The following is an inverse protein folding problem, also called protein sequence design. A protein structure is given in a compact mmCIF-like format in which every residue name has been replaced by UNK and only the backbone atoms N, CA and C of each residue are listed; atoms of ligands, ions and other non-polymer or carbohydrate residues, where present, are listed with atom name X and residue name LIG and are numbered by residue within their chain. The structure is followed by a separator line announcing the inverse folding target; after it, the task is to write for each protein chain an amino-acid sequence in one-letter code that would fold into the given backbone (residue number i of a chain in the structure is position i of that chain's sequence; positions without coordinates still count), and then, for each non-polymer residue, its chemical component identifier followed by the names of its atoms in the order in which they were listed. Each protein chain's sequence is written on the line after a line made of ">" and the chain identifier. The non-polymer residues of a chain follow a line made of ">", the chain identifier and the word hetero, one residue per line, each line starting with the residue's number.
data_IF_322284715855
#
_entry.id   IF_322284715855
#
_cell.length_a   1.000
_cell.length_b   1.000
_cell.length_c   1.000
_cell.angle_alpha   90.00
_cell.angle_beta   90.00
_cell.angle_gamma   90.00
#
_symmetry.space_group_name_H-M   'P 1'
#
loop_
_entity.id
_entity.type
_entity.pdbx_description
1 polymer ?
#
# COMPACT_ATOMS: atom_id res chain seq x y z
N UNK A 1 -16.90 7.05 -36.46
CA UNK A 1 -17.65 6.42 -36.28
C UNK A 1 -18.76 6.49 -35.29
N UNK A 2 -19.85 5.90 -34.85
CA UNK A 2 -20.98 6.34 -33.98
C UNK A 2 -20.66 5.48 -32.81
N UNK A 3 -21.09 6.06 -31.60
CA UNK A 3 -21.41 4.98 -30.48
C UNK A 3 -22.08 3.71 -30.46
N UNK A 4 -22.81 3.69 -31.47
CA UNK A 4 -23.50 2.12 -32.10
C UNK A 4 -22.62 1.72 -32.56
N UNK A 5 -21.79 1.66 -33.32
CA UNK A 5 -20.43 1.00 -34.17
C UNK A 5 -19.64 0.89 -33.28
N UNK A 6 -18.89 1.56 -32.29
CA UNK A 6 -18.08 1.30 -31.18
C UNK A 6 -18.60 0.55 -30.40
N UNK A 7 -19.89 0.50 -29.87
CA UNK A 7 -20.47 -0.69 -28.79
C UNK A 7 -20.52 -2.28 -29.95
N UNK A 8 -20.16 -2.29 -31.00
CA UNK A 8 -20.00 -3.20 -31.70
C UNK A 8 -18.71 -4.52 -31.11
N UNK A 9 -17.71 -3.51 -30.94
CA UNK A 9 -16.56 -3.96 -30.83
C UNK A 9 -16.07 -3.97 -29.08
N UNK A 10 -16.42 -5.12 -28.64
CA UNK A 10 -16.59 -5.63 -27.40
C UNK A 10 -15.59 -6.83 -26.90
N UNK A 11 -15.23 -7.96 -27.69
CA UNK A 11 -14.88 -8.73 -27.57
C UNK A 11 -13.29 -9.19 -28.47
N UNK A 12 -11.97 -9.91 -27.95
CA UNK A 12 -10.75 -9.77 -28.64
C UNK A 12 -11.04 -10.59 -30.37
N UNK A 13 -12.30 -11.32 -30.52
CA UNK A 13 -12.64 -11.64 -31.90
C UNK A 13 -13.43 -10.59 -32.49
N UNK A 14 -14.04 -9.36 -32.29
CA UNK A 14 -14.28 -8.56 -32.83
C UNK A 14 -13.94 -7.24 -32.78
N UNK A 15 -12.54 -6.99 -32.12
CA UNK A 15 -11.40 -6.01 -31.73
C UNK A 15 -12.50 -5.62 -30.29
N UNK A 16 -11.81 -4.79 -29.28
CA UNK A 16 -12.15 -4.05 -28.46
C UNK A 16 -11.72 -2.46 -28.45
N UNK A 17 -12.76 -1.90 -28.76
CA UNK A 17 -12.49 -0.39 -29.02
C UNK A 17 -13.59 0.51 -27.42
N UNK A 18 -12.42 1.33 -27.86
CA UNK A 18 -13.37 2.03 -26.40
C UNK A 18 -12.94 4.06 -27.12
N UNK A 19 -13.52 4.66 -26.66
CA UNK A 19 -13.69 6.17 -26.55
C UNK A 19 -13.05 7.06 -25.57
N UNK A 20 -12.54 8.29 -25.67
CA UNK A 20 -11.99 9.13 -25.02
C UNK A 20 -12.40 10.65 -25.56
N UNK A 21 -13.09 11.68 -24.82
CA UNK A 21 -13.24 12.70 -25.64
C UNK A 21 -14.16 12.11 -26.80
N UNK A 22 -13.56 12.65 -28.15
CA UNK A 22 -14.49 12.50 -29.39
C UNK A 22 -13.67 11.48 -30.15
N UNK A 23 -12.19 10.76 -29.02
CA UNK A 23 -11.54 10.01 -30.11
C UNK A 23 -12.00 8.47 -29.83
N UNK A 24 -11.82 7.39 -30.81
CA UNK A 24 -11.71 6.25 -30.81
C UNK A 24 -10.69 5.29 -30.83
N UNK A 25 -10.65 4.47 -30.18
CA UNK A 25 -9.08 3.17 -30.00
C UNK A 25 -9.61 2.18 -29.86
N UNK A 26 -8.73 1.48 -30.96
CA UNK A 26 -8.39 -0.14 -30.63
C UNK A 26 -7.60 -0.42 -29.77
N UNK A 27 -7.98 -0.76 -28.33
CA UNK A 27 -7.04 -1.41 -27.38
C UNK A 27 -7.07 -3.11 -27.22
N UNK A 28 -7.03 -3.22 -28.49
CA UNK A 28 -7.15 -5.20 -28.07
C UNK A 28 -5.83 -5.66 -28.09
N UNK A 29 -5.05 -5.38 -28.43
CA UNK A 29 -3.62 -5.73 -27.75
C UNK A 29 -3.07 -5.04 -27.06
N UNK A 30 -3.44 -4.31 -26.39
CA UNK A 30 -3.06 -3.68 -25.24
C UNK A 30 -3.85 -4.60 -24.18
N UNK A 31 -5.34 -5.24 -24.10
CA UNK A 31 -5.71 -5.69 -22.65
C UNK A 31 -4.83 -6.31 -22.61
N UNK A 32 -4.14 -7.27 -23.03
CA UNK A 32 -3.08 -8.16 -21.97
C UNK A 32 -2.44 -6.76 -21.32
N UNK A 33 -1.82 -6.26 -21.71
CA UNK A 33 -0.71 -5.28 -21.12
C UNK A 33 -0.96 -4.41 -20.33
N UNK A 34 -2.08 -4.24 -20.14
CA UNK A 34 -2.94 -3.25 -19.20
C UNK A 34 -2.50 -3.64 -17.39
N UNK A 35 -1.84 -2.24 -16.78
CA UNK A 35 -1.43 -2.91 -15.58
C UNK A 35 -2.29 -3.30 -14.60
N UNK A 36 -3.52 -3.31 -14.53
CA UNK A 36 -5.27 -3.55 -13.58
C UNK A 36 -5.40 -5.04 -14.23
N UNK A 37 -4.64 -5.44 -15.14
CA UNK A 37 -5.07 -6.75 -15.69
C UNK A 37 -6.29 -6.41 -17.03
N UNK A 38 -6.57 -7.41 -17.63
CA UNK A 38 -7.55 -7.28 -18.84
C UNK A 38 -8.87 -7.09 -18.39
N UNK A 39 -9.10 -8.05 -17.07
CA UNK A 39 -10.44 -7.80 -16.43
C UNK A 39 -11.42 -6.34 -16.75
N UNK A 40 -10.42 -5.65 -16.64
CA UNK A 40 -10.36 -3.80 -15.81
C UNK A 40 -10.99 -3.17 -17.44
N UNK A 41 -9.93 -3.27 -18.16
CA UNK A 41 -9.94 -3.06 -19.54
C UNK A 41 -11.19 -2.68 -20.49
N UNK A 42 -11.47 -4.64 -20.13
CA UNK A 42 -12.55 -5.00 -20.84
C UNK A 42 -14.10 -4.56 -20.45
N UNK A 43 -14.02 -3.87 -19.31
CA UNK A 43 -15.42 -3.55 -18.67
C UNK A 43 -15.55 -2.29 -19.81
N UNK A 44 -14.43 -1.43 -20.28
CA UNK A 44 -14.80 -0.07 -21.36
C UNK A 44 -14.94 -0.79 -22.94
N UNK A 45 -15.06 -1.71 -22.69
CA UNK A 45 -15.19 -2.58 -24.18
C UNK A 45 -16.47 -2.24 -24.79
N UNK A 46 -16.62 -1.42 -26.08
CA UNK A 46 -17.22 -0.83 -26.76
C UNK A 46 -18.03 0.07 -25.99
N UNK A 47 -17.27 0.97 -25.00
CA UNK A 47 -18.11 2.32 -24.33
C UNK A 47 -17.06 3.27 -24.42
N UNK A 48 -17.37 4.65 -23.03
CA UNK A 48 -16.28 5.48 -22.92
C UNK A 48 -15.96 5.33 -21.53
N UNK A 49 -13.95 5.32 -21.96
CA UNK A 49 -13.38 5.35 -20.92
C UNK A 49 -13.37 6.59 -19.22
N UNK A 50 -14.05 7.56 -19.66
CA UNK A 50 -14.31 8.71 -18.96
C UNK A 50 -14.65 8.20 -17.27
N UNK A 51 -15.75 7.55 -17.02
CA UNK A 51 -16.18 6.96 -15.70
C UNK A 51 -15.14 5.58 -15.22
N UNK A 52 -14.41 4.93 -16.02
CA UNK A 52 -13.52 4.49 -15.63
C UNK A 52 -11.87 5.32 -15.41
N UNK A 53 -11.85 6.19 -15.90
CA UNK A 53 -10.86 7.32 -15.71
C UNK A 53 -11.36 8.14 -14.59
N UNK A 54 -12.40 8.84 -14.22
CA UNK A 54 -12.56 9.48 -12.76
C UNK A 54 -11.99 8.48 -11.43
N UNK A 55 -12.51 7.29 -11.48
CA UNK A 55 -11.65 6.48 -10.71
C UNK A 55 -10.32 6.26 -10.72
N UNK A 56 -9.94 6.00 -11.37
CA UNK A 56 -8.39 5.94 -11.58
C UNK A 56 -7.41 7.17 -12.34
N UNK A 57 -7.26 7.85 -11.35
CA UNK A 57 -7.08 9.59 -12.34
C UNK A 57 -5.16 9.42 -12.59
N UNK A 58 -4.94 8.15 -12.31
CA UNK A 58 -3.26 7.79 -12.80
C UNK A 58 -3.75 8.03 -14.34
N UNK A 59 -4.78 7.37 -14.85
CA UNK A 59 -4.92 7.42 -16.48
C UNK A 59 -4.93 8.76 -17.56
N UNK A 60 -5.36 9.95 -16.51
CA UNK A 60 -5.01 11.09 -17.06
C UNK A 60 -4.18 12.03 -16.92
N UNK A 61 -2.70 11.08 -16.44
CA UNK A 61 -1.40 11.84 -16.27
C UNK A 61 -0.94 11.89 -18.20
N UNK A 62 0.05 12.46 -18.36
CA UNK A 62 0.11 12.41 -19.74
C UNK A 62 1.40 11.50 -20.39
N UNK A 63 1.60 10.78 -19.79
CA UNK A 63 2.41 9.05 -20.44
C UNK A 63 0.82 8.12 -20.73
N UNK A 64 0.11 8.17 -19.66
CA UNK A 64 -0.87 7.15 -19.98
C UNK A 64 -1.56 7.72 -21.60
N UNK A 65 -2.02 9.47 -21.56
CA UNK A 65 -2.60 10.11 -22.70
C UNK A 65 -1.87 9.64 -24.09
N UNK A 66 -0.19 9.69 -24.01
CA UNK A 66 0.68 9.25 -25.34
C UNK A 66 0.46 7.81 -25.39
N UNK A 67 0.43 6.96 -24.39
CA UNK A 67 0.02 5.51 -24.13
C UNK A 67 -1.10 5.41 -25.29
N UNK A 68 -1.93 5.83 -25.28
CA UNK A 68 -3.41 5.68 -25.38
C UNK A 68 -3.69 6.16 -26.89
N UNK A 69 -2.96 7.21 -27.18
CA UNK A 69 -3.14 7.71 -28.71
C UNK A 69 -2.35 6.93 -29.60
N UNK A 70 -1.60 5.78 -29.68
CA UNK A 70 -0.52 4.50 -30.35
C UNK A 70 -1.96 3.67 -31.07
N UNK A 71 -2.62 3.59 -29.91
CA UNK A 71 -3.83 2.50 -30.36
C UNK A 71 -5.44 3.64 -31.00
N UNK A 72 -5.43 4.79 -31.10
CA UNK A 72 -6.72 5.14 -31.97
C UNK A 72 -6.67 5.15 -33.37
N UNK A 73 -7.77 4.81 -33.37
CA UNK A 73 -8.16 4.56 -34.78
C UNK A 73 -9.48 5.25 -36.16
N UNK A 74 -9.66 6.19 -34.82
CA UNK A 74 -10.44 7.39 -35.56
C UNK A 74 -10.89 8.37 -34.42
N UNK A 75 -12.54 8.94 -34.78
CA UNK A 75 -13.15 10.01 -34.14
C UNK A 75 -14.80 9.38 -34.05
N UNK A 76 -15.36 9.87 -33.37
CA UNK A 76 -16.57 9.77 -32.95
C UNK A 76 -17.56 10.75 -34.13
N UNK A 77 -18.79 10.27 -34.48
CA UNK A 77 -19.29 11.76 -35.39
C UNK A 77 -19.72 12.66 -34.59
N UNK A 78 -19.94 14.03 -35.37
CA UNK A 78 -19.95 15.05 -34.55
C UNK A 78 -21.26 15.21 -33.36
N UNK A 79 -22.55 13.97 -34.16
CA UNK A 79 -24.17 13.90 -33.24
C UNK A 79 -23.35 13.21 -31.96
N UNK A 80 -22.97 12.21 -32.21
CA UNK A 80 -22.34 11.42 -30.68
C UNK A 80 -20.83 11.79 -30.01
N UNK A 81 -20.29 12.98 -30.23
CA UNK A 81 -19.63 14.13 -29.80
C UNK A 81 -19.73 14.64 -28.88
N UNK A 82 -21.13 14.81 -28.12
CA UNK A 82 -22.35 15.09 -27.52
C UNK A 82 -21.69 14.37 -26.17
N UNK A 83 -21.42 14.77 -24.63
CA UNK A 83 -21.68 13.69 -23.55
C UNK A 83 -23.03 13.40 -23.52
N UNK A 84 -23.18 12.42 -23.78
CA UNK A 84 -24.47 12.02 -22.81
C UNK A 84 -25.06 12.83 -21.29
N UNK A 85 -26.42 13.15 -21.26
CA UNK A 85 -26.76 13.95 -20.25
C UNK A 85 -27.27 12.54 -19.06
N UNK A 86 -25.92 12.91 -18.34
CA UNK A 86 -26.81 12.09 -17.09
C UNK A 86 -25.59 11.69 -16.08
N UNK A 87 -25.78 12.84 -14.82
CA UNK A 87 -24.72 12.01 -13.89
C UNK A 87 -23.32 11.29 -13.96
N UNK A 88 -22.21 12.10 -13.77
CA UNK A 88 -21.01 11.46 -13.47
C UNK A 88 -20.52 12.52 -12.11
N UNK A 89 -21.47 11.92 -10.79
CA UNK A 89 -20.91 12.52 -9.86
C UNK A 89 -19.64 12.20 -9.41
N UNK A 90 -18.86 12.76 -8.98
CA UNK A 90 -17.69 12.38 -8.85
C UNK A 90 -17.41 11.10 -7.80
N UNK A 91 -17.26 9.98 -8.22
CA UNK A 91 -16.99 9.00 -6.81
C UNK A 91 -16.37 9.41 -6.20
N UNK A 92 -15.90 10.35 -5.70
CA UNK A 92 -14.57 10.69 -4.38
C UNK A 92 -15.09 11.98 -4.02
N UNK A 93 -16.45 12.40 -4.31
CA UNK A 93 -16.93 13.49 -3.60
C UNK A 93 -17.35 13.22 -2.23
N UNK A 94 -17.42 12.73 -1.68
CA UNK A 94 -17.95 11.87 -0.44
C UNK A 94 -16.27 11.98 0.28
N UNK A 95 -15.48 11.55 -0.17
CA UNK A 95 -14.12 11.43 0.50
C UNK A 95 -13.87 12.25 1.46
N UNK A 96 -13.39 12.05 2.80
CA UNK A 96 -13.35 12.82 4.17
C UNK A 96 -11.94 14.33 3.45
N UNK A 97 -12.32 14.90 4.31
CA UNK A 97 -10.80 16.41 4.38
C UNK A 97 -9.46 15.42 4.91
N UNK A 98 -8.42 16.08 3.72
CA UNK A 98 -7.14 15.70 4.97
C UNK A 98 -6.48 16.89 5.33
N UNK A 99 -5.45 16.48 6.30
CA UNK A 99 -3.99 17.11 6.48
C UNK A 99 -3.55 18.35 5.24
N UNK A 100 -3.05 19.09 5.01
CA UNK A 100 -2.86 19.88 3.62
C UNK A 100 -1.03 19.73 3.79
N UNK A 101 -0.72 19.36 5.02
CA UNK A 101 0.74 19.42 5.25
C UNK A 101 1.15 17.95 4.55
N UNK A 102 0.17 16.75 4.46
CA UNK A 102 0.71 15.76 3.33
C UNK A 102 1.24 15.66 1.99
N UNK A 103 2.46 15.05 1.75
CA UNK A 103 2.65 15.15 0.31
C UNK A 103 1.59 14.29 -0.64
N UNK A 104 0.98 14.81 -1.40
CA UNK A 104 -0.29 14.16 -2.33
C UNK A 104 0.78 13.17 -3.30
N UNK A 105 0.76 11.91 -3.54
CA UNK A 105 0.99 11.59 -5.08
C UNK A 105 -0.48 10.92 -5.79
N UNK A 106 -1.32 10.97 -5.46
CA UNK A 106 -2.59 11.20 -5.96
C UNK A 106 -3.39 11.45 -5.24
N UNK A 107 -4.72 12.17 -5.96
CA UNK A 107 -5.51 12.47 -5.31
C UNK A 107 -6.85 11.55 -5.51
N UNK A 108 -6.66 11.70 -6.51
CA UNK A 108 -7.87 10.35 -6.69
C UNK A 108 -7.62 8.68 -7.11
N UNK A 109 -7.47 7.91 -6.97
CA UNK A 109 -8.12 7.98 -5.46
C UNK A 109 -6.63 8.44 -3.81
N UNK A 110 -7.34 8.80 -3.82
CA UNK A 110 -6.11 9.29 -2.22
C UNK A 110 -4.91 9.14 -1.69
N UNK A 111 -3.70 8.77 -2.14
CA UNK A 111 -2.54 8.51 -1.51
C UNK A 111 -1.72 9.62 -1.18
N UNK A 112 -1.11 9.42 0.19
CA UNK A 112 -0.61 10.90 0.63
C UNK A 112 0.58 10.23 1.90
N UNK A 113 1.79 10.65 1.79
CA UNK A 113 2.81 10.48 2.86
C UNK A 113 3.24 11.38 3.54
N UNK A 114 3.02 11.58 4.79
CA UNK A 114 3.85 12.73 5.72
C UNK A 114 5.09 12.54 5.14
N UNK A 115 5.50 14.81 5.33
CA UNK A 115 6.97 15.09 5.43
C UNK A 115 7.65 14.16 5.80
N UNK A 116 8.78 13.25 5.50
CA UNK A 116 10.22 12.54 6.05
C UNK A 116 10.44 13.30 7.19
N UNK A 117 10.60 14.90 7.80
CA UNK A 117 10.98 15.79 9.01
C UNK A 117 9.93 15.51 10.33
N UNK A 118 8.89 15.17 9.28
CA UNK A 118 8.17 14.57 10.68
C UNK A 118 7.35 13.93 10.90
N UNK A 119 7.51 12.25 10.26
CA UNK A 119 7.51 10.83 10.16
C UNK A 119 8.07 10.53 11.81
N UNK A 120 9.24 10.71 12.34
CA UNK A 120 10.14 10.09 13.03
C UNK A 120 10.07 11.31 14.72
N UNK A 121 9.53 12.35 14.31
CA UNK A 121 9.08 12.99 15.45
C UNK A 121 8.44 12.73 16.49
N UNK A 122 7.36 11.51 16.38
CA UNK A 122 6.17 10.74 17.74
C UNK A 122 6.83 9.13 17.02
N UNK A 123 7.19 8.49 18.22
CA UNK A 123 7.14 7.24 17.77
C UNK A 123 5.68 6.74 17.55
N UNK A 124 4.40 7.14 18.00
CA UNK A 124 3.37 7.12 17.52
C UNK A 124 2.69 8.20 16.20
N UNK A 125 2.63 7.43 14.98
CA UNK A 125 2.44 8.80 14.24
C UNK A 125 1.22 9.12 14.38
N UNK A 126 0.77 10.57 14.64
CA UNK A 126 -0.90 11.49 14.61
C UNK A 126 -1.59 10.92 13.50
N UNK A 127 -2.94 10.45 13.91
CA UNK A 127 -4.03 10.37 12.77
C UNK A 127 -3.94 10.61 11.66
N UNK A 128 -3.95 12.01 11.48
CA UNK A 128 -3.91 13.41 10.65
C UNK A 128 -2.57 12.78 9.44
N UNK A 129 -1.42 12.50 9.98
CA UNK A 129 -0.28 12.32 9.36
C UNK A 129 0.29 10.95 8.79
N UNK A 130 -0.74 9.74 9.43
CA UNK A 130 -0.39 8.60 9.18
C UNK A 130 -0.87 8.72 7.72
N UNK A 131 0.12 7.58 6.35
CA UNK A 131 0.39 7.33 5.36
C UNK A 131 -1.24 6.62 4.92
N UNK A 132 -1.39 7.50 3.93
CA UNK A 132 -2.82 6.95 3.24
C UNK A 132 -2.41 6.61 1.93
N UNK A 133 -3.33 5.01 1.87
CA UNK A 133 -3.07 4.37 0.32
C UNK A 133 -4.70 3.89 0.27
N UNK A 134 -5.26 4.51 -0.92
CA UNK A 134 -6.55 4.52 -1.09
C UNK A 134 -6.17 3.75 -2.66
N UNK A 135 -6.84 2.63 -2.85
CA UNK A 135 -7.17 2.33 -4.41
C UNK A 135 -8.04 2.59 -4.69
N UNK A 136 -8.97 3.09 -4.04
CA UNK A 136 -10.62 3.43 -4.66
C UNK A 136 -11.11 4.45 -3.84
N UNK A 137 -12.46 4.80 -3.70
CA UNK A 137 -13.45 5.98 -3.22
C UNK A 137 -13.45 5.43 -2.05
N UNK A 138 -13.34 6.19 -0.57
CA UNK A 138 -13.55 6.17 0.68
C UNK A 138 -14.93 5.39 0.99
N UNK A 139 -15.51 4.33 1.15
CA UNK A 139 -16.92 4.29 1.85
C UNK A 139 -17.49 4.97 2.95
N UNK A 140 -18.73 5.58 2.55
CA UNK A 140 -19.30 5.87 3.90
C UNK A 140 -20.60 5.53 4.41
N UNK A 141 -20.10 4.92 5.52
CA UNK A 141 -20.68 4.23 6.30
C UNK A 141 -22.02 4.67 7.43
N UNK A 142 -22.83 4.15 7.90
CA UNK A 142 -23.76 4.57 8.86
C UNK A 142 -23.53 3.35 9.72
N UNK A 143 -23.07 3.75 10.99
CA UNK A 143 -22.59 2.75 12.35
C UNK A 143 -23.70 1.53 12.62
N UNK A 144 -24.69 2.21 12.79
CA UNK A 144 -26.08 1.31 13.04
C UNK A 144 -26.70 0.54 12.59
N UNK A 145 -26.57 0.42 11.00
CA UNK A 145 -26.51 -0.35 9.83
C UNK A 145 -25.29 -1.74 9.51
N UNK A 146 -24.13 -0.98 9.86
CA UNK A 146 -23.31 -1.73 9.48
C UNK A 146 -22.73 -2.80 9.85
N UNK A 147 -22.34 -4.01 9.33
CA UNK A 147 -22.73 -5.65 9.29
C UNK A 147 -21.19 -6.14 8.95
N UNK A 148 -20.18 -6.62 9.87
CA UNK A 148 -18.97 -7.73 9.02
C UNK A 148 -19.95 -8.94 9.47
N UNK A 149 -19.79 -9.41 7.91
CA UNK A 149 -20.00 -10.79 7.58
C UNK A 149 -18.46 -11.74 8.02
N UNK A 150 -18.89 -12.97 8.75
CA UNK A 150 -17.44 -13.95 8.67
C UNK A 150 -18.47 -15.63 8.11
N UNK A 151 -17.70 -16.37 7.60
CA UNK A 151 -18.28 -17.20 6.54
C UNK A 151 -16.82 -18.04 5.72
N UNK A 152 -17.43 -19.09 5.32
CA UNK A 152 -16.40 -19.91 4.83
C UNK A 152 -16.38 -21.73 5.25
N UNK A 153 -16.21 -22.52 4.52
CA UNK A 153 -16.20 -23.71 5.56
C UNK A 153 -15.31 -24.47 6.90
N UNK A 154 -16.67 -24.63 7.62
CA UNK A 154 -16.80 -24.88 9.08
C UNK A 154 -16.79 -23.92 9.97
N UNK A 155 -16.89 -23.28 9.72
CA UNK A 155 -17.67 -21.88 10.53
C UNK A 155 -19.23 -21.59 10.01
N UNK A 156 -19.66 -21.38 11.61
CA UNK A 156 -21.06 -20.92 11.61
C UNK A 156 -20.91 -19.44 11.29
N UNK A 157 -21.87 -19.05 10.14
CA UNK A 157 -21.91 -17.96 9.23
C UNK A 157 -22.41 -16.76 10.20
N UNK A 158 -21.39 -15.26 10.48
CA UNK A 158 -21.86 -14.75 11.41
C UNK A 158 -22.39 -13.48 10.70
N UNK A 159 -23.07 -12.68 11.09
CA UNK A 159 -23.44 -11.49 10.54
C UNK A 159 -23.07 -10.09 11.76
N UNK A 160 -22.08 -9.49 12.42
CA UNK A 160 -21.82 -8.33 13.52
C UNK A 160 -21.91 -7.67 12.89
N UNK A 161 -22.76 -6.47 13.80
CA UNK A 161 -22.73 -5.15 14.11
C UNK A 161 -21.52 -4.79 14.89
N UNK A 162 -21.39 -3.29 14.42
CA UNK A 162 -20.17 -2.51 15.42
C UNK A 162 -20.26 -2.65 16.65
N UNK A 163 -21.31 -2.69 17.51
CA UNK A 163 -21.29 -2.77 18.83
C UNK A 163 -21.18 -4.17 19.00
N UNK A 164 -21.65 -5.45 18.48
CA UNK A 164 -21.80 -7.01 18.94
C UNK A 164 -20.20 -7.01 19.13
N UNK A 165 -19.18 -6.36 17.61
CA UNK A 165 -18.06 -6.86 18.60
C UNK A 165 -16.79 -6.08 19.05
N UNK A 166 -17.29 -4.73 19.60
CA UNK A 166 -16.96 -3.98 20.50
C UNK A 166 -17.52 -4.65 21.89
N UNK A 167 -18.70 -5.37 21.98
CA UNK A 167 -18.88 -6.09 23.59
C UNK A 167 -18.61 -7.17 23.61
N UNK A 168 -18.80 -7.99 22.29
CA UNK A 168 -18.89 -9.62 22.28
C UNK A 168 -17.16 -10.31 22.69
N UNK A 169 -16.37 -9.47 22.19
CA UNK A 169 -14.71 -10.02 21.85
C UNK A 169 -14.35 -8.93 23.15
N UNK A 170 -13.20 -9.37 23.58
CA UNK A 170 -12.31 -8.74 24.39
C UNK A 170 -11.90 -7.61 23.72
N UNK A 171 -11.30 -5.96 23.68
CA UNK A 171 -10.58 -5.42 23.68
C UNK A 171 -8.98 -5.61 23.50
N UNK A 172 -8.37 -5.60 22.31
CA UNK A 172 -6.90 -6.13 22.51
C UNK A 172 -6.25 -4.84 22.25
N UNK A 173 -4.81 -4.31 22.53
CA UNK A 173 -4.31 -3.32 22.01
C UNK A 173 -2.63 -4.09 21.78
N UNK A 174 -2.78 -2.92 20.26
CA UNK A 174 -1.05 -3.97 19.70
C UNK A 174 -0.76 -2.32 18.99
N UNK A 175 0.51 -2.14 18.96
CA UNK A 175 1.42 -1.23 18.50
C UNK A 175 2.04 -1.43 17.51
N UNK A 176 1.52 -1.38 15.95
CA UNK A 176 1.91 -2.28 15.07
C UNK A 176 2.38 -0.97 13.85
N UNK A 177 3.72 -1.03 13.14
CA UNK A 177 3.91 -0.62 11.60
C UNK A 177 3.12 -0.91 10.77
N UNK A 178 2.81 -0.29 9.84
CA UNK A 178 2.30 -0.56 8.82
C UNK A 178 3.64 0.08 7.74
N UNK A 179 3.66 -0.40 6.53
CA UNK A 179 4.71 -0.64 5.75
C UNK A 179 3.60 -0.52 4.30
N UNK A 180 3.57 0.11 3.29
CA UNK A 180 3.36 -0.09 1.76
C UNK A 180 4.10 -1.15 1.64
N UNK A 181 3.94 -2.62 0.28
CA UNK A 181 5.45 -2.82 -0.86
C UNK A 181 5.78 -1.66 -1.68
N UNK A 182 5.24 -0.79 -1.84
CA UNK A 182 5.69 -0.21 -2.80
C UNK A 182 6.91 1.49 -2.02
N UNK A 183 6.51 1.37 -0.45
CA UNK A 183 7.65 2.10 0.42
C UNK A 183 9.17 2.51 -0.83
N UNK A 184 9.53 3.86 -0.38
CA UNK A 184 10.83 4.04 -1.48
C UNK A 184 10.51 3.61 -3.26
N UNK A 185 9.77 3.51 -3.32
CA UNK A 185 9.65 2.96 -5.08
C UNK A 185 9.86 3.86 -5.54
N UNK A 186 10.50 5.64 -5.47
CA UNK A 186 11.10 6.56 -6.26
C UNK A 186 12.62 6.43 -6.45
N UNK A 187 12.72 5.91 -5.33
CA UNK A 187 14.89 4.99 -5.61
C UNK A 187 14.70 4.11 -6.96
N UNK A 188 14.00 3.13 -7.06
CA UNK A 188 13.36 2.02 -7.89
C UNK A 188 13.62 2.81 -9.79
N UNK A 189 12.64 4.07 -9.82
CA UNK A 189 12.43 4.68 -10.82
C UNK A 189 13.45 5.46 -11.24
N UNK A 190 14.80 5.43 -10.32
CA UNK A 190 16.29 6.49 -11.29
C UNK A 190 16.58 5.57 -11.42
N UNK A 191 16.67 4.26 -11.26
CA UNK A 191 17.34 3.02 -12.22
C UNK A 191 16.60 2.88 -13.44
N UNK A 192 15.73 2.52 -13.12
CA UNK A 192 14.50 2.12 -14.46
C UNK A 192 13.46 2.34 -14.34
N UNK A 193 12.60 3.09 -15.16
CA UNK A 193 10.99 3.45 -14.90
C UNK A 193 10.06 2.03 -14.44
N UNK A 194 9.44 2.15 -13.26
CA UNK A 194 8.48 1.39 -13.14
C UNK A 194 7.00 1.99 -12.88
N UNK A 195 6.17 0.65 -12.77
CA UNK A 195 5.15 1.14 -13.03
C UNK A 195 4.19 1.21 -11.21
N UNK A 196 3.69 2.54 -10.44
CA UNK A 196 3.42 2.56 -9.16
C UNK A 196 3.10 4.08 -8.53
N UNK A 197 2.97 3.97 -7.63
CA UNK A 197 2.83 5.64 -6.94
C UNK A 197 4.28 5.89 -6.51
N UNK A 198 4.48 7.02 -7.06
CA UNK A 198 6.13 7.54 -6.55
C UNK A 198 6.53 7.75 -5.17
N UNK A 199 6.47 6.79 -4.10
CA UNK A 199 6.37 7.25 -2.94
C UNK A 199 7.95 7.45 -2.69
N UNK A 200 8.74 8.56 -1.15
CA UNK A 200 9.51 8.88 -1.07
C UNK A 200 9.43 7.67 0.01
N UNK A 201 10.40 8.24 1.21
CA UNK A 201 10.63 7.23 2.45
C UNK A 201 9.41 6.79 3.26
N UNK A 202 8.20 7.46 2.99
CA UNK A 202 7.24 8.03 4.09
C UNK A 202 5.81 7.00 3.90
N UNK A 203 6.02 6.32 2.77
CA UNK A 203 4.71 5.06 2.94
C UNK A 203 4.81 4.25 4.30
N UNK A 204 5.31 4.57 5.44
CA UNK A 204 5.19 4.02 6.51
C UNK A 204 4.55 4.53 7.77
N UNK A 205 4.18 3.93 8.62
CA UNK A 205 3.58 5.00 9.62
C UNK A 205 3.27 3.82 10.68
N UNK A 206 3.49 4.41 12.17
CA UNK A 206 3.14 3.75 13.34
C UNK A 206 1.83 4.08 13.88
N UNK A 207 0.81 3.11 14.61
CA UNK A 207 -0.45 3.58 15.34
C UNK A 207 -0.20 2.41 16.63
N UNK A 208 -1.48 2.94 17.61
CA UNK A 208 -1.78 2.02 18.37
C UNK A 208 -2.66 1.56 18.27
N UNK A 209 -3.32 0.41 17.83
CA UNK A 209 -4.80 -0.34 16.85
C UNK A 209 -5.27 -1.19 18.21
N UNK A 210 -6.58 -0.83 18.22
CA UNK A 210 -7.47 -1.47 19.31
C UNK A 210 -8.62 -1.94 18.71
N UNK A 211 -8.85 -3.08 19.17
CA UNK A 211 -9.83 -4.29 18.47
C UNK A 211 -10.32 -5.59 18.66
N UNK A 212 -11.35 -6.01 18.81
CA UNK A 212 -11.06 -7.76 18.60
C UNK A 212 -10.10 -8.26 18.08
N UNK A 213 -9.88 -9.69 18.52
CA UNK A 213 -8.78 -10.42 17.65
C UNK A 213 -9.35 -11.17 16.87
N UNK A 214 -8.34 -11.71 15.86
CA UNK A 214 -9.43 -12.33 14.35
C UNK A 214 -9.35 -13.54 14.94
N UNK A 215 -8.38 -14.12 15.93
CA UNK A 215 -8.34 -15.49 16.33
C UNK A 215 -9.75 -15.15 17.31
N UNK A 216 -10.34 -14.75 18.20
CA UNK A 216 -11.37 -14.84 19.12
C UNK A 216 -12.89 -14.99 18.47
N UNK A 217 -12.68 -14.18 17.42
CA UNK A 217 -13.47 -13.78 16.24
C UNK A 217 -14.44 -15.08 15.00
N UNK A 218 -12.94 -16.02 15.10
CA UNK A 218 -13.10 -17.12 14.24
C UNK A 218 -13.30 -18.16 15.07
N UNK A 219 -12.80 -18.31 16.34
CA UNK A 219 -13.04 -19.03 17.16
C UNK A 219 -14.93 -19.41 17.74
N UNK A 220 -15.18 -18.40 17.82
CA UNK A 220 -16.76 -17.67 18.08
C UNK A 220 -17.50 -18.52 16.98
N UNK A 221 -17.00 -18.29 15.57
CA UNK A 221 -17.64 -18.79 14.49
C UNK A 221 -17.64 -19.80 14.61
N UNK A 222 -17.16 -20.76 15.37
CA UNK A 222 -17.07 -22.23 15.74
C UNK A 222 -15.25 -23.01 14.62
N UNK A 223 -14.68 -21.90 14.38
CA UNK A 223 -13.99 -22.62 13.66
C UNK A 223 -13.30 -23.40 14.34
N UNK A 224 -13.21 -25.05 14.07
CA UNK A 224 -12.14 -25.84 14.42
C UNK A 224 -10.86 -26.28 13.63
N UNK A 225 -10.53 -26.91 14.31
CA UNK A 225 -8.88 -27.54 13.45
C UNK A 225 -8.86 -27.85 12.41
N UNK A 226 -7.92 -27.22 11.74
CA UNK A 226 -7.57 -27.65 10.15
C UNK A 226 -6.86 -27.87 9.54
N UNK A 227 -6.65 -28.84 8.78
CA UNK A 227 -5.19 -29.55 8.24
C UNK A 227 -5.41 -29.30 7.08
N UNK A 228 -3.70 -29.12 6.36
CA UNK A 228 -3.50 -28.32 5.33
C UNK A 228 -3.25 -26.62 5.38
N UNK A 229 -2.45 -26.08 4.32
CA UNK A 229 -2.74 -24.96 3.97
C UNK A 229 -4.15 -24.25 3.98
N UNK A 230 -4.57 -23.36 4.70
CA UNK A 230 -6.03 -22.75 4.41
C UNK A 230 -5.80 -21.11 4.67
N UNK A 231 -6.96 -20.62 4.08
CA UNK A 231 -6.61 -18.67 4.26
C UNK A 231 -7.64 -18.26 4.85
N UNK A 232 -7.23 -17.20 5.39
CA UNK A 232 -8.54 -15.98 5.68
C UNK A 232 -8.52 -15.16 4.67
N UNK A 233 -9.30 -14.98 3.81
CA UNK A 233 -9.79 -13.77 2.86
C UNK A 233 -10.47 -12.72 3.95
N UNK A 234 -10.33 -11.88 2.88
CA UNK A 234 -10.77 -10.37 3.84
C UNK A 234 -11.09 -9.58 2.39
N UNK A 235 -12.87 -9.05 2.34
CA UNK A 235 -12.97 -8.09 1.41
C UNK A 235 -13.53 -6.99 2.29
N UNK A 236 -13.49 -5.57 1.82
CA UNK A 236 -13.36 -4.35 2.44
C UNK A 236 -14.93 -4.04 1.46
N UNK A 237 -15.25 -2.80 1.94
CA UNK A 237 -16.41 -2.38 1.73
C UNK A 237 -16.15 -1.32 -0.05
N UNK A 238 -15.14 -0.91 -0.13
CA UNK A 238 -14.52 -0.31 -1.28
C UNK A 238 -14.48 -1.03 -2.34
N UNK A 239 -15.20 -0.42 -3.52
CA UNK A 239 -15.48 -0.89 -4.97
C UNK A 239 -15.35 0.05 -6.14
N UNK A 240 -14.83 -0.71 -7.12
CA UNK A 240 -14.80 0.22 -8.26
C UNK A 240 -16.23 0.22 -9.30
N UNK A 241 -16.43 1.02 -10.81
CA UNK A 241 -17.59 0.70 -11.08
C UNK A 241 -17.73 -0.58 -11.88
N UNK A 242 -17.26 -1.58 -11.60
CA UNK A 242 -17.37 -2.92 -12.00
C UNK A 242 -18.05 -3.88 -10.87
N UNK A 243 -18.44 -3.14 -9.51
CA UNK A 243 -18.41 -3.97 -8.40
C UNK A 243 -17.39 -5.24 -8.00
N UNK A 244 -16.31 -4.39 -8.16
CA UNK A 244 -14.99 -5.05 -7.71
C UNK A 244 -14.59 -5.02 -6.42
N UNK A 245 -14.19 -5.67 -5.57
CA UNK A 245 -13.83 -4.90 -4.17
C UNK A 245 -12.47 -5.33 -3.60
N UNK A 246 -11.61 -4.57 -2.90
CA UNK A 246 -10.19 -4.45 -2.47
C UNK A 246 -10.40 -5.95 -1.59
N UNK A 247 -9.58 -6.33 -1.82
CA UNK A 247 -9.28 -8.23 -0.80
C UNK A 247 -8.33 -8.57 -0.86
N UNK A 248 -7.62 -8.81 -0.07
CA UNK A 248 -6.53 -9.74 0.59
C UNK A 248 -6.58 -10.88 1.35
N UNK A 249 -5.56 -11.89 1.36
CA UNK A 249 -5.54 -13.00 2.48
C UNK A 249 -4.38 -13.18 3.30
N UNK A 250 -4.62 -13.82 4.14
CA UNK A 250 -3.37 -14.26 5.18
C UNK A 250 -3.18 -15.51 5.82
N UNK A 251 -2.00 -16.25 5.60
CA UNK A 251 -2.35 -17.99 6.19
C UNK A 251 -3.22 -17.71 7.29
N UNK A 252 -4.13 -18.90 7.74
CA UNK A 252 -4.93 -19.19 8.86
C UNK A 252 -4.11 -19.57 9.60
N UNK A 253 -2.91 -20.13 9.87
CA UNK A 253 -2.42 -20.16 11.21
C UNK A 253 -1.85 -18.95 11.76
N UNK A 254 -1.60 -17.74 11.22
CA UNK A 254 -1.76 -16.15 11.32
C UNK A 254 -2.87 -16.34 12.02
N UNK A 255 -3.75 -16.10 11.46
CA UNK A 255 -5.02 -15.44 11.41
C UNK A 255 -5.17 -16.12 13.29
N UNK A 256 -5.03 -17.49 13.05
CA UNK A 256 -5.19 -18.26 14.44
C UNK A 256 -4.10 -18.04 15.74
N UNK A 257 -2.98 -17.47 15.62
CA UNK A 257 -1.77 -17.48 16.61
C UNK A 257 -2.33 -16.38 17.12
N UNK A 258 -2.33 -16.45 18.34
CA UNK A 258 -2.46 -15.98 19.59
C UNK A 258 -1.42 -14.90 19.26
N UNK A 259 -0.09 -15.79 19.11
CA UNK A 259 1.17 -14.60 19.13
C UNK A 259 1.76 -13.31 17.90
N UNK A 260 0.56 -13.72 16.72
CA UNK A 260 0.67 -12.98 15.48
C UNK A 260 -0.13 -11.67 15.90
N UNK A 261 -1.31 -11.84 16.73
CA UNK A 261 -1.46 -10.24 17.61
C UNK A 261 -2.88 -9.89 15.90
N UNK A 262 -3.44 -10.35 15.28
CA UNK A 262 -4.27 -10.08 14.16
C UNK A 262 -5.38 -9.75 15.22
N UNK A 263 -5.32 -8.35 14.74
CA UNK A 263 -6.75 -7.57 14.98
C UNK A 263 -8.08 -7.48 14.08
N UNK A 264 -8.90 -7.31 13.68
CA UNK A 264 -10.29 -6.43 13.64
C UNK A 264 -10.33 -5.05 14.80
N UNK A 265 -9.47 -4.29 14.46
CA UNK A 265 -9.22 -2.86 14.87
C UNK A 265 -10.49 -2.00 14.46
N UNK A 266 -11.23 -1.55 15.38
CA UNK A 266 -11.91 -0.15 15.69
C UNK A 266 -11.53 0.95 16.09
N UNK A 267 -10.45 0.96 16.90
CA UNK A 267 -9.69 2.05 16.85
C UNK A 267 -8.35 1.85 16.73
N UNK A 268 -7.79 3.30 16.65
CA UNK A 268 -6.60 4.00 16.43
C UNK A 268 -5.85 5.10 16.77
N UNK A 269 -4.61 4.92 17.69
CA UNK A 269 -4.24 6.08 19.26
C UNK A 269 -5.33 6.36 20.00
N UNK A 270 -6.11 5.25 20.22
CA UNK A 270 -7.05 5.19 21.43
C UNK A 270 -8.33 6.35 20.97
N UNK A 271 -8.53 6.60 19.77
CA UNK A 271 -9.37 7.11 18.91
C UNK A 271 -10.05 6.25 18.07
N UNK A 272 -11.59 6.49 17.54
CA UNK A 272 -12.29 5.76 16.78
C UNK A 272 -11.33 5.89 15.19
N UNK A 273 -11.31 4.84 14.13
CA UNK A 273 -10.55 4.37 13.34
C UNK A 273 -11.23 6.01 12.40
N UNK A 274 -10.20 6.79 11.72
CA UNK A 274 -10.70 8.06 10.87
C UNK A 274 -11.17 7.46 9.34
N UNK A 275 -12.14 7.89 8.75
CA UNK A 275 -12.20 7.14 7.51
C UNK A 275 -11.32 7.03 6.74
N UNK A 276 -10.35 7.26 6.26
CA UNK A 276 -9.21 7.30 5.67
C UNK A 276 -8.52 5.65 5.89
N UNK A 277 -8.51 5.99 7.36
CA UNK A 277 -7.99 4.61 7.64
C UNK A 277 -8.79 3.23 8.14
N UNK A 278 -9.84 3.43 7.55
CA UNK A 278 -11.13 1.72 7.37
C UNK A 278 -12.25 2.08 8.42
N UNK A 279 -12.69 3.36 8.61
CA UNK A 279 -13.78 3.12 9.68
C UNK A 279 -15.01 2.39 9.23
N UNK A 280 -15.96 1.56 9.55
CA UNK A 280 -15.66 1.58 10.98
C UNK A 280 -14.34 0.25 11.89
N UNK A 281 -14.44 -0.28 10.96
CA UNK A 281 -13.58 -1.52 10.98
C UNK A 281 -12.09 -2.10 10.23
N UNK A 282 -11.13 -2.00 10.46
CA UNK A 282 -10.20 -2.74 9.49
C UNK A 282 -9.70 -4.05 10.26
N UNK A 283 -9.13 -4.38 8.87
CA UNK A 283 -7.73 -5.96 9.37
C UNK A 283 -6.98 -5.02 9.46
N UNK A 284 -5.86 -5.19 10.83
CA UNK A 284 -4.91 -4.81 11.52
C UNK A 284 -3.52 -6.19 11.42
N UNK A 285 -2.49 -6.80 10.49
CA UNK A 285 -1.73 -7.53 10.13
C UNK A 285 -0.48 -7.49 10.87
N UNK A 286 -0.09 -7.45 12.07
CA UNK A 286 1.45 -6.90 12.28
C UNK A 286 2.71 -7.86 11.88
N UNK A 287 4.11 -7.38 11.60
CA UNK A 287 4.75 -7.83 10.31
C UNK A 287 4.65 -7.83 9.47
N UNK A 288 3.51 -7.79 8.46
CA UNK A 288 3.15 -8.12 7.38
C UNK A 288 3.44 -7.07 6.24
N UNK A 289 2.99 -7.02 5.26
CA UNK A 289 2.33 -5.72 4.45
C UNK A 289 1.45 -5.17 4.32
N UNK A 290 1.23 -4.00 4.26
CA UNK A 290 -0.01 -2.94 4.74
C UNK A 290 -0.88 -3.28 3.78
N UNK A 291 -0.85 -3.96 2.63
CA UNK A 291 -1.69 -4.49 1.56
C UNK A 291 -2.90 -5.53 2.07
N UNK A 292 -1.96 -6.15 3.07
CA UNK A 292 -3.35 -7.42 4.07
C UNK A 292 -3.70 -6.64 5.00
N UNK A 293 -3.70 -5.80 5.41
CA UNK A 293 -4.56 -5.07 6.52
C UNK A 293 -5.88 -4.04 5.75
N UNK A 294 -6.76 -5.09 4.92
CA UNK A 294 -7.89 -4.42 4.77
C UNK A 294 -8.54 -3.19 5.34
N UNK A 295 -9.28 -2.45 4.73
CA UNK A 295 -10.24 -1.40 5.67
C UNK A 295 -11.22 -1.04 5.17
N UNK A 296 -12.02 -1.17 5.79
CA UNK A 296 -13.74 -0.90 5.37
C UNK A 296 -14.45 -1.91 5.49
N UNK A 297 -13.84 -3.29 6.25
CA UNK A 297 -13.86 -4.50 6.33
C UNK A 297 -15.64 -5.04 6.41
N UNK A 298 -15.80 -5.59 5.30
CA UNK A 298 -16.96 -6.15 4.80
C UNK A 298 -17.12 -7.31 5.61
N UNK A 299 -16.18 -8.20 5.02
CA UNK A 299 -16.34 -9.27 5.30
C UNK A 299 -14.83 -10.24 5.36
N UNK A 300 -15.09 -11.55 6.28
CA UNK A 300 -14.24 -12.37 6.79
C UNK A 300 -14.25 -13.91 6.21
N UNK A 301 -13.71 -14.44 4.95
CA UNK A 301 -13.96 -15.77 4.83
C UNK A 301 -13.02 -16.67 5.14
N UNK A 302 -13.15 -17.66 5.56
CA UNK A 302 -12.18 -18.97 5.74
C UNK A 302 -12.02 -19.86 4.46
N UNK A 303 -10.93 -20.18 3.42
CA UNK A 303 -10.93 -20.59 2.28
C UNK A 303 -9.66 -21.43 2.30
N UNK A 304 -9.68 -22.68 1.31
CA UNK A 304 -8.73 -23.48 1.05
C UNK A 304 -7.73 -23.23 0.09
N UNK A 305 -7.63 -21.73 -0.41
CA UNK A 305 -7.13 -20.89 -1.48
C UNK A 305 -7.35 -19.42 -1.09
N UNK A 306 -5.63 -19.08 -1.24
CA UNK A 306 -5.71 -17.53 -1.10
C UNK A 306 -6.69 -16.68 -1.63
N UNK A 307 -7.19 -15.40 -1.77
CA UNK A 307 -8.11 -14.72 -1.86
C UNK A 307 -7.47 -14.45 -3.10
N UNK A 308 -8.76 -14.78 -4.42
CA UNK A 308 -9.01 -14.64 -5.49
C UNK A 308 -9.09 -13.16 -6.18
N UNK A 309 -8.87 -12.20 -5.31
CA UNK A 309 -8.37 -10.62 -5.58
C UNK A 309 -6.93 -10.73 -6.86
N UNK A 310 -7.37 -9.78 -7.20
CA UNK A 310 -6.34 -9.03 -8.62
C UNK A 310 -5.13 -8.79 -7.31
N UNK A 311 -5.47 -7.89 -5.99
CA UNK A 311 -4.55 -7.33 -5.64
C UNK A 311 -3.83 -8.37 -4.48
N UNK A 312 -4.13 -9.89 -4.38
CA UNK A 312 -3.41 -11.00 -3.78
C UNK A 312 -2.36 -11.52 -5.05
N UNK A 313 -3.61 -11.80 -5.91
CA UNK A 313 -2.81 -12.80 -7.70
C UNK A 313 -2.04 -12.16 -8.10
N UNK A 314 -2.26 -10.92 -8.60
CA UNK A 314 -1.48 -10.36 -9.82
C UNK A 314 -0.84 -9.04 -9.75
N UNK A 315 -0.81 -8.56 -7.84
CA UNK A 315 -0.17 -7.58 -7.12
C UNK A 315 0.27 -7.98 -6.51
N UNK A 316 1.64 -6.86 -5.64
CA UNK A 316 2.10 -7.20 -4.40
C UNK A 316 3.23 -8.49 -4.52
N UNK A 317 4.28 -8.18 -5.66
CA UNK A 317 4.80 -9.84 -5.49
C UNK A 317 6.27 -9.16 -5.96
N UNK A 318 7.40 -9.96 -5.15
CA UNK A 318 8.72 -9.77 -6.18
C UNK A 318 9.12 -10.32 -7.06
N UNK A 319 9.80 -9.92 -7.95
CA UNK A 319 10.70 -10.56 -9.78
C UNK A 319 12.11 -10.33 -9.42
N UNK A 320 12.58 -11.52 -10.17
CA UNK A 320 13.93 -10.84 -10.53
C UNK A 320 13.85 -9.40 -11.46
N UNK A 321 15.59 -9.11 -11.58
CA UNK A 321 15.50 -7.39 -11.99
C UNK A 321 14.92 -7.98 -13.89
N UNK A 322 15.41 -8.90 -13.95
CA UNK A 322 15.87 -9.11 -15.53
C UNK A 322 13.96 -9.58 -16.20
N UNK A 323 13.18 -9.37 -15.17
CA UNK A 323 11.71 -9.76 -15.74
C UNK A 323 10.95 -8.64 -16.18
N UNK A 324 10.91 -8.03 -17.33
CA UNK A 324 9.50 -7.12 -17.81
C UNK A 324 8.10 -7.14 -17.92
N UNK A 325 7.52 -6.34 -18.64
CA UNK A 325 5.56 -6.72 -19.00
C UNK A 325 5.26 -7.87 -19.02
N UNK A 326 6.18 -7.96 -20.71
CA UNK A 326 5.94 -8.88 -21.64
C UNK A 326 6.14 -10.44 -20.87
N UNK A 327 7.04 -10.44 -20.31
CA UNK A 327 7.83 -11.83 -19.60
C UNK A 327 7.32 -12.08 -18.18
N UNK A 328 6.69 -11.16 -17.44
CA UNK A 328 5.88 -11.36 -16.29
C UNK A 328 5.12 -12.70 -15.64
N UNK A 329 5.39 -13.61 -15.21
CA UNK A 329 4.30 -14.36 -14.62
C UNK A 329 3.89 -14.16 -13.09
N UNK A 330 3.19 -13.58 -13.19
CA UNK A 330 2.36 -13.66 -11.28
C UNK A 330 2.47 -14.98 -10.29
N UNK A 331 2.52 -16.19 -11.30
CA UNK A 331 2.08 -17.23 -10.75
C UNK A 331 3.18 -17.86 -9.83
N UNK A 332 4.30 -17.25 -10.41
CA UNK A 332 5.49 -17.70 -10.68
C UNK A 332 6.43 -16.94 -9.15
N UNK A 333 5.21 -16.23 -8.22
CA UNK A 333 6.25 -15.40 -7.49
C UNK A 333 4.95 -16.02 -6.40
N UNK A 334 5.45 -15.69 -5.06
CA UNK A 334 4.62 -15.65 -3.61
C UNK A 334 4.04 -14.21 -3.24
N UNK A 335 2.42 -14.04 -2.81
CA UNK A 335 2.72 -12.45 -2.61
C UNK A 335 2.96 -12.46 -1.45
N UNK A 336 3.44 -11.10 -1.33
CA UNK A 336 4.31 -10.44 -0.47
C UNK A 336 3.34 -10.74 1.22
N UNK A 337 3.99 -11.41 2.01
CA UNK A 337 2.78 -11.14 2.88
C UNK A 337 4.15 -10.47 3.89
N UNK A 338 5.19 -11.15 5.13
CA UNK A 338 5.95 -10.43 6.20
C UNK A 338 7.05 -9.50 4.45
N UNK A 339 7.43 -8.72 5.30
CA UNK A 339 8.49 -7.40 4.31
C UNK A 339 9.96 -8.16 5.17
N UNK A 340 11.03 -7.66 4.03
CA UNK A 340 12.63 -7.57 4.86
C UNK A 340 12.70 -6.51 5.59
N UNK A 341 13.93 -6.49 6.62
CA UNK A 341 14.53 -5.43 6.81
C UNK A 341 14.92 -4.07 6.41
N UNK A 342 13.90 -2.80 6.72
CA UNK A 342 14.23 -1.92 6.01
C UNK A 342 14.65 -0.31 7.15
N UNK A 343 15.15 0.64 6.65
CA UNK A 343 15.69 1.81 6.59
C UNK A 343 15.66 2.79 6.12
N UNK A 344 15.29 3.84 7.02
CA UNK A 344 15.77 5.38 5.78
C UNK A 344 16.23 6.60 6.97
N UNK A 345 15.94 7.60 6.06
CA UNK A 345 17.11 8.60 7.25
C UNK A 345 16.27 9.58 7.12
N UNK A 346 15.30 9.88 8.01
CA UNK A 346 14.33 11.05 7.67
C UNK A 346 14.97 12.68 8.63
N UNK A 347 16.20 12.56 9.02
CA UNK A 347 16.86 14.28 9.24
C UNK A 347 18.53 13.72 9.12
N UNK A 348 19.13 14.82 8.12
CA UNK A 348 18.58 15.74 7.34
C UNK A 348 18.43 15.27 6.50
N UNK A 349 17.76 16.14 5.44
CA UNK A 349 16.75 15.61 3.91
C UNK A 349 18.10 16.02 3.01
N UNK A 350 18.23 15.32 2.12
CA UNK A 350 18.45 15.32 0.57
C UNK A 350 19.10 16.76 0.24
N UNK A 351 19.94 16.90 0.05
CA UNK A 351 21.10 18.09 -0.44
C UNK A 351 20.91 19.69 0.59
N UNK A 352 20.23 19.22 2.25
CA UNK A 352 20.50 20.52 3.10
C UNK A 352 22.43 20.50 3.52
N UNK A 353 22.11 22.03 3.69
CA UNK A 353 23.69 22.74 4.05
C UNK A 353 23.40 22.51 5.92
N UNK A 354 23.91 21.91 6.50
CA UNK A 354 24.45 21.40 7.99
C UNK A 354 25.37 22.49 8.54
N UNK A 355 25.62 22.89 9.40
CA UNK A 355 26.54 23.90 9.85
C UNK A 355 27.66 22.77 10.82
N UNK A 356 28.92 23.38 10.85
CA UNK A 356 29.88 22.75 10.85
C UNK A 356 30.20 21.86 12.71
N UNK A 357 30.13 21.37 12.88
CA UNK A 357 30.53 20.81 14.13
C UNK A 357 30.22 19.80 14.70
N UNK A 358 28.74 19.42 15.54
CA UNK A 358 28.13 18.16 15.92
C UNK A 358 26.49 18.34 14.82
N UNK A 359 26.57 17.11 14.07
CA UNK A 359 25.49 16.65 12.97
C UNK A 359 24.67 15.60 13.93
N UNK A 360 23.34 15.66 14.02
CA UNK A 360 22.46 14.84 14.66
C UNK A 360 21.83 13.67 13.28
N UNK A 361 21.89 12.92 12.99
CA UNK A 361 21.55 12.05 11.60
C UNK A 361 20.51 11.21 12.55
N UNK A 362 19.13 10.97 12.59
CA UNK A 362 17.77 10.50 12.46
C UNK A 362 17.39 9.69 11.36
N UNK A 363 16.47 8.55 12.19
CA UNK A 363 15.51 7.53 10.94
C UNK A 363 14.53 6.68 11.57
N UNK A 364 14.30 6.11 11.00
CA UNK A 364 13.43 4.46 11.42
C UNK A 364 14.35 3.43 10.84
N UNK A 365 13.90 2.58 11.22
CA UNK A 365 13.99 1.00 11.06
C UNK A 365 12.87 0.28 11.21
N UNK A 366 13.23 -1.04 10.57
CA UNK A 366 11.56 -1.66 10.61
C UNK A 366 12.13 -3.07 10.34
N UNK A 367 11.50 -4.16 10.74
CA UNK A 367 11.40 -5.51 9.93
C UNK A 367 9.97 -6.34 10.14
N UNK A 368 9.58 -7.04 8.84
CA UNK A 368 8.45 -8.10 9.15
C UNK A 368 8.47 -9.23 9.98
N UNK A 369 7.61 -9.92 9.84
CA UNK A 369 7.35 -10.86 11.03
C UNK A 369 7.41 -11.03 12.21
N UNK A 370 7.86 -9.74 12.94
CA UNK A 370 7.95 -9.22 14.40
C UNK A 370 9.67 -9.67 14.80
N UNK A 371 10.53 -9.78 13.38
CA UNK A 371 12.05 -9.24 13.83
C UNK A 371 12.48 -8.13 14.17
N UNK A 372 12.55 -8.29 15.68
CA UNK A 372 13.22 -6.60 15.76
C UNK A 372 14.38 -6.15 15.28
N UNK A 373 14.41 -5.00 15.02
CA UNK A 373 15.55 -4.47 14.91
C UNK A 373 17.04 -4.39 16.02
N UNK A 374 18.08 -5.30 15.96
CA UNK A 374 19.14 -5.22 16.82
C UNK A 374 20.12 -4.30 16.55
N UNK A 375 20.27 -3.70 15.56
CA UNK A 375 21.52 -2.78 15.11
C UNK A 375 21.03 -1.68 13.62
N UNK A 376 22.03 -0.61 13.78
CA UNK A 376 21.38 0.73 12.39
C UNK A 376 23.00 0.88 12.37
N UNK A 377 23.03 1.08 11.40
CA UNK A 377 24.78 1.43 11.05
C UNK A 377 24.88 2.32 9.85
N UNK A 378 25.17 3.75 10.21
CA UNK A 378 25.39 4.66 9.66
C UNK A 378 26.82 5.06 9.17
N UNK A 379 26.49 5.62 7.86
CA UNK A 379 28.15 5.83 6.96
C UNK A 379 27.44 7.26 6.96
N UNK A 380 28.69 8.39 7.24
CA UNK A 380 29.06 9.72 6.64
C UNK A 380 29.86 9.64 5.45
N UNK A 381 29.96 8.83 4.45
CA UNK A 381 31.15 8.45 4.00
C UNK A 381 31.19 7.69 2.53
N UNK A 382 29.92 7.94 2.17
CA UNK A 382 29.29 6.84 1.19
C UNK A 382 29.40 5.45 1.34
N UNK A 383 29.26 5.07 2.88
CA UNK A 383 29.41 3.49 2.75
C UNK A 383 31.06 2.87 2.95
N UNK A 384 31.59 3.47 3.26
CA UNK A 384 33.50 3.34 3.52
C UNK A 384 33.16 2.73 5.14
N UNK A 385 33.23 3.83 5.76
CA UNK A 385 33.03 3.52 7.46
C UNK A 385 31.51 3.67 7.72
N UNK A 386 31.48 3.16 9.28
CA UNK A 386 30.01 2.85 9.76
C UNK A 386 30.36 3.16 11.35
N UNK A 387 29.41 3.62 12.02
CA UNK A 387 28.89 3.86 13.29
C UNK A 387 27.70 3.41 13.71
N UNK A 388 27.48 3.16 14.66
CA UNK A 388 26.38 2.09 15.21
C UNK A 388 25.82 3.34 15.51
N UNK A 389 24.30 3.48 15.25
CA UNK A 389 23.08 4.30 16.01
C UNK A 389 23.01 4.12 17.09
N UNK A 390 22.41 5.33 18.07
CA UNK A 390 21.46 4.80 19.47
C UNK A 390 20.04 4.28 18.67
N UNK A 391 19.43 3.23 18.88
CA UNK A 391 18.04 3.23 19.32
C UNK A 391 17.63 3.62 20.41
N UNK A 392 16.42 4.63 19.69
CA UNK A 392 15.46 5.21 20.75
C UNK A 392 14.82 4.19 21.72
N UNK A 393 14.47 4.89 23.03
CA UNK A 393 13.44 3.49 24.09
C UNK A 393 12.54 3.80 23.44
N UNK A 394 11.53 2.42 23.27
CA UNK A 394 10.06 1.99 22.73
C UNK A 394 9.44 2.61 24.42
N UNK A 395 8.31 3.26 23.72
CA UNK A 395 7.24 3.25 25.04
C UNK A 395 6.56 1.87 25.33
N UNK A 396 6.82 0.48 24.62
CA UNK A 396 6.35 -0.75 25.04
C UNK A 396 7.28 -1.47 24.77
N UNK A 397 7.46 -2.56 25.67
CA UNK A 397 8.15 -3.49 24.77
C UNK A 397 6.71 -4.96 24.55
N UNK A 398 7.69 -5.01 23.02
CA UNK A 398 6.86 -5.78 21.94
C UNK A 398 7.28 -7.13 21.27
N UNK A 399 6.29 -7.54 20.54
CA UNK A 399 7.56 -8.73 19.08
C UNK A 399 7.30 -8.35 18.71
N UNK A 400 8.06 -6.96 18.54
CA UNK A 400 8.74 -6.02 17.35
C UNK A 400 8.05 -5.75 16.20
N UNK A 401 6.74 -5.76 16.38
CA UNK A 401 5.85 -4.83 15.44
C UNK A 401 5.74 -3.72 14.94
N UNK A 402 6.52 -2.39 15.79
CA UNK A 402 6.60 -1.59 15.74
C UNK A 402 8.59 -1.11 15.55
N UNK A 403 8.33 -0.08 14.70
CA UNK A 403 9.61 0.08 14.22
C UNK A 403 10.84 0.64 15.74
N UNK A 404 11.85 0.54 14.96
CA UNK A 404 12.73 1.10 16.17
C UNK A 404 13.71 2.71 15.47
N UNK A 405 12.82 4.11 16.02
CA UNK A 405 13.49 4.96 15.63
C UNK A 405 15.05 4.94 16.29
N UNK A 406 15.99 5.82 15.55
CA UNK A 406 17.38 5.79 16.06
C UNK A 406 17.90 7.00 15.21
N UNK A 407 19.25 7.04 16.52
CA UNK A 407 19.95 8.73 16.08
C UNK A 407 21.41 8.32 16.24
N UNK A 408 22.15 9.55 15.05
CA UNK A 408 23.56 9.21 15.59
C UNK A 408 23.86 10.52 15.64
N UNK A 409 24.49 11.27 16.96
CA UNK A 409 25.52 12.52 16.65
C UNK A 409 27.34 11.76 15.86
N UNK A 410 27.22 13.06 15.36
CA UNK A 410 28.90 13.03 14.53
C UNK A 410 29.69 14.16 14.31
N UNK A 411 30.85 14.63 14.48
CA UNK A 411 31.74 15.94 14.15
C UNK A 411 31.47 15.77 12.61
N UNK A 412 31.29 17.18 12.15
CA UNK A 412 31.49 17.21 11.07
C UNK A 412 32.06 18.50 10.61
N UNK A 413 33.05 18.79 9.86
CA UNK A 413 34.18 19.45 9.61
C UNK A 413 33.24 20.49 8.19
N UNK A 414 34.23 21.60 8.68
CA UNK A 414 33.26 22.93 7.94
C UNK A 414 33.60 22.93 6.07
N UNK A 415 32.71 22.58 5.11
CA UNK A 415 32.69 22.73 3.98
C UNK A 415 32.83 21.01 3.31
N UNK A 416 32.92 20.18 4.63
CA UNK A 416 33.01 19.01 4.03
C UNK A 416 31.74 18.57 2.99
N UNK A 417 31.75 17.69 2.15
CA UNK A 417 30.69 17.09 1.57
C UNK A 417 30.25 15.43 1.99
N UNK A 418 28.89 15.16 2.58
CA UNK A 418 28.52 13.76 3.52
C UNK A 418 27.91 13.22 2.59
N UNK A 419 28.13 11.89 2.16
CA UNK A 419 26.81 10.81 1.50
C UNK A 419 26.26 10.49 3.13
N UNK A 420 25.57 10.74 3.46
CA UNK A 420 24.61 9.79 4.78
C UNK A 420 24.40 8.41 3.91
N UNK A 421 24.36 7.43 4.75
CA UNK A 421 23.70 6.48 4.47
C UNK A 421 23.10 5.76 6.04
N UNK A 422 22.48 4.70 5.96
CA UNK A 422 22.20 3.90 7.15
C UNK A 422 21.42 2.80 6.42
N UNK A 423 21.51 1.24 7.31
CA UNK A 423 21.08 0.10 6.95
C UNK A 423 21.23 -0.73 8.33
N UNK A 424 20.19 -1.12 8.13
CA UNK A 424 19.52 -1.77 9.37
C UNK A 424 19.91 -3.61 9.91
N UNK A 425 20.26 -4.52 11.10
CA UNK A 425 19.51 -5.57 10.66
C UNK A 425 18.89 -5.99 11.87
N UNK A 426 18.52 -6.96 11.42
CA UNK A 426 16.87 -7.65 12.23
C UNK A 426 17.59 -8.77 13.22
N UNK A 427 16.81 -9.14 14.34
CA UNK A 427 16.89 -10.01 15.29
C UNK A 427 17.29 -11.56 14.29
N UNK A 428 16.97 -11.63 13.52
CA UNK A 428 17.66 -12.99 12.62
C UNK A 428 18.94 -12.69 11.74
N UNK A 429 19.42 -11.49 12.07
CA UNK A 429 20.58 -11.17 11.05
C UNK A 429 20.45 -11.07 9.89
N UNK A 430 18.98 -10.83 8.99
CA UNK A 430 19.18 -10.31 8.04
C UNK A 430 19.49 -8.53 8.09
N UNK A 431 19.81 -8.37 6.75
CA UNK A 431 20.57 -6.98 6.54
C UNK A 431 20.14 -6.35 5.26
N UNK A 432 20.47 -5.09 4.69
CA UNK A 432 19.64 -4.46 3.54
C UNK A 432 21.02 -4.78 2.39
N UNK A 433 20.67 -4.62 1.45
CA UNK A 433 21.56 -4.82 0.04
C UNK A 433 22.12 -3.59 -0.01
N UNK A 434 23.30 -3.18 -0.54
CA UNK A 434 23.97 -2.30 -0.95
C UNK A 434 23.12 -1.23 -2.41
N UNK A 435 22.97 -1.43 -3.11
CA UNK A 435 22.18 -0.93 -4.10
C UNK A 435 20.69 -1.30 -4.71
N UNK A 436 20.28 -0.37 -5.16
CA UNK A 436 18.74 -0.48 -5.65
C UNK A 436 18.78 -1.44 -7.15
N UNK A 437 19.85 -2.02 -7.89
CA UNK A 437 19.75 -2.56 -9.24
C UNK A 437 19.68 -3.69 -8.63
N UNK A 438 20.59 -4.05 -8.12
CA UNK A 438 20.31 -5.88 -7.74
C UNK A 438 18.98 -6.23 -7.53
N UNK A 439 18.17 -5.12 -7.15
CA UNK A 439 16.71 -5.18 -6.49
C UNK A 439 15.26 -5.09 -7.27
N UNK A 440 15.73 -4.25 -8.09
CA UNK A 440 14.93 -3.36 -8.60
C UNK A 440 13.54 -4.78 -9.86
N UNK A 441 12.45 -4.19 -9.54
CA UNK A 441 11.66 -4.89 -10.15
C UNK A 441 10.80 -4.07 -10.58
N UNK A 442 10.12 -4.23 -11.75
CA UNK A 442 8.94 -3.70 -13.09
C UNK A 442 7.48 -2.56 -12.29
N UNK A 443 7.88 -3.21 -10.55
CA UNK A 443 6.50 -2.86 -9.75
C UNK A 443 6.67 -1.52 -8.99
N UNK A 444 8.12 -1.63 -8.97
CA UNK A 444 8.70 -0.88 -7.76
C UNK A 444 8.70 -1.32 -6.96
N UNK A 445 8.43 -2.30 -6.25
CA UNK A 445 8.22 -3.12 -4.86
C UNK A 445 9.38 -3.05 -3.97
N UNK A 446 9.37 -3.87 -2.69
CA UNK A 446 10.66 -4.14 -1.78
C UNK A 446 11.55 -3.57 -1.91
N UNK A 447 11.67 -1.75 -2.11
CA UNK A 447 12.85 -1.02 -1.88
C UNK A 447 13.31 -0.73 -1.00
N UNK A 448 14.57 -1.87 -0.42
CA UNK A 448 15.12 -1.82 0.98
C UNK A 448 16.89 -2.15 0.99
N UNK A 449 16.65 -1.43 -0.51
CA UNK A 449 18.38 -1.00 -0.06
C UNK A 449 18.72 -0.07 0.29
N UNK A 450 20.02 0.35 0.88
CA UNK A 450 20.28 0.95 1.69
C UNK A 450 19.96 2.46 1.48
N UNK A 451 19.52 3.65 1.99
CA UNK A 451 19.02 5.12 1.89
C UNK A 451 20.07 5.86 2.07
N UNK A 452 20.41 6.63 1.15
CA UNK A 452 21.28 7.77 0.46
C UNK A 452 21.35 8.97 0.48
N UNK A 453 21.76 10.01 1.44
CA UNK A 453 20.73 11.49 1.89
C UNK A 453 22.53 12.14 1.33
N UNK A 454 22.53 12.63 0.16
CA UNK A 454 23.50 13.68 -0.01
C UNK A 454 23.44 14.68 0.52
N UNK A 455 24.68 15.72 1.84
CA UNK A 455 24.38 17.19 2.27
C UNK A 455 25.81 17.66 2.07
N UNK A 456 25.59 18.96 2.59
CA UNK A 456 26.99 19.63 2.35
C UNK A 456 27.19 20.74 3.72
N UNK A 457 28.02 20.64 4.26
CA UNK A 457 28.55 21.23 5.76
C UNK A 457 29.12 22.55 5.52
N UNK A 458 28.42 23.60 6.27
CA UNK A 458 29.01 25.24 5.55
C UNK A 458 30.20 25.35 5.86
N UNK A 459 30.63 26.71 5.27
CA UNK A 459 32.05 26.82 5.91
C UNK A 459 32.15 27.49 7.34
#
# INVERSE_FOLDING_TARGET
>A
YTRAEVAQHRTPNDRVWVTHGTDVFDVTDFVELHPGGPDKILLAAGGALEPFWALYAVHGQPHVLELLREYKVGELSPEDAAPPPGDTEDPFAGDPPRHPALRVNSLKPFNAEPPPELLTQSFLTPNELFFTRNHLPVPTVEPGSYRLRVEGPGVRGLSLSLAELRQRFPKHEVTATLQCAGNRRSEMSRVRPVKGLAWDIGAISTARWGGARLRDVLLAAGLGDKSGEWHVCFEGLDEDASGTRYGASIPLERALSAEAEVLLAYEMNGQELPRDHGFPVRVVVPGVVGARSVKWLRSVAVSPSESPSHWQQNDYKGFCPSVDWDSVDFKAAPAIQELPVQSAITEPRPGAAVPAGELTVKGYAWSGGGREVIRVDVSLDGGRTWREAQLLPRPERGRGWAWALWELRAPVAAGARLELLCKAVDRSYNVQPDSVGAIWNLRGVLSNAWHRVPVTVTR
#
